data_IF_795227378905
#
_entry.id   IF_795227378905
#
_cell.length_a   1.000
_cell.length_b   1.000
_cell.length_c   1.000
_cell.angle_alpha   90.00
_cell.angle_beta   90.00
_cell.angle_gamma   90.00
#
_symmetry.space_group_name_H-M   'P 1'
#
loop_
_entity.id
_entity.type
_entity.pdbx_description
1 polymer ?
#
# COMPACT_ATOMS: atom_id res chain seq x y z
N UNK A 1 46.98 -37.46 10.87
CA UNK A 1 45.97 -36.96 11.83
C UNK A 1 45.46 -35.52 11.00
N UNK A 2 44.10 -36.37 10.78
CA UNK A 2 43.64 -35.49 9.70
C UNK A 2 41.67 -36.19 9.47
N UNK A 3 40.96 -36.34 10.89
CA UNK A 3 39.95 -36.64 10.60
C UNK A 3 39.20 -36.03 12.05
N UNK A 4 39.90 -35.29 13.27
CA UNK A 4 39.04 -34.90 14.19
C UNK A 4 38.59 -33.68 14.30
N UNK A 5 38.49 -32.11 13.12
CA UNK A 5 38.20 -31.41 13.21
C UNK A 5 36.78 -30.95 12.09
N UNK A 6 36.62 -32.07 11.61
CA UNK A 6 35.67 -32.10 10.34
C UNK A 6 34.22 -32.67 10.70
N UNK A 7 34.58 -33.28 12.37
CA UNK A 7 33.40 -34.00 12.84
C UNK A 7 32.60 -32.89 13.98
N UNK A 8 33.32 -31.74 14.39
CA UNK A 8 32.29 -31.27 15.49
C UNK A 8 31.96 -30.10 14.76
N UNK A 9 32.06 -29.43 13.81
CA UNK A 9 31.28 -28.63 12.78
C UNK A 9 30.06 -28.79 12.34
N UNK A 10 30.11 -30.51 11.85
CA UNK A 10 28.88 -30.91 11.66
C UNK A 10 28.23 -31.10 12.93
N UNK A 11 28.87 -31.18 14.12
CA UNK A 11 27.48 -31.52 14.85
C UNK A 11 26.89 -30.38 15.93
N UNK A 12 27.17 -29.11 15.32
CA UNK A 12 26.50 -27.80 15.78
C UNK A 12 25.00 -27.83 14.91
N UNK A 13 24.43 -28.46 14.44
CA UNK A 13 23.55 -28.18 13.47
C UNK A 13 22.53 -28.40 14.87
N UNK A 14 21.29 -27.49 15.35
CA UNK A 14 20.48 -27.85 16.20
C UNK A 14 19.72 -29.59 15.92
N UNK A 15 20.10 -30.42 17.11
CA UNK A 15 19.55 -31.48 16.17
C UNK A 15 17.85 -31.33 16.40
N UNK A 16 17.04 -32.28 15.31
CA UNK A 16 16.03 -32.20 15.09
C UNK A 16 15.13 -31.65 15.94
N UNK A 17 15.80 -32.76 17.62
CA UNK A 17 14.97 -32.60 18.44
C UNK A 17 15.09 -31.09 18.97
N UNK A 18 16.22 -30.50 19.22
CA UNK A 18 16.32 -28.87 20.02
C UNK A 18 15.66 -28.43 18.75
N UNK A 19 15.25 -28.03 17.35
CA UNK A 19 14.49 -27.84 16.52
C UNK A 19 13.01 -27.68 17.48
N UNK A 20 12.55 -28.97 17.22
CA UNK A 20 11.24 -29.24 17.85
C UNK A 20 10.56 -28.82 18.91
N UNK A 21 12.02 -28.86 19.99
CA UNK A 21 11.72 -28.32 21.27
C UNK A 21 11.24 -26.73 21.49
N UNK A 22 12.27 -26.01 20.46
CA UNK A 22 12.46 -24.80 20.48
C UNK A 22 10.83 -24.23 19.99
N UNK A 23 10.61 -24.82 18.44
CA UNK A 23 9.59 -24.55 17.50
C UNK A 23 8.23 -25.01 19.06
N UNK A 24 7.98 -25.52 19.58
CA UNK A 24 6.80 -26.23 20.62
C UNK A 24 6.80 -25.02 21.94
N UNK A 25 8.10 -24.84 22.25
CA UNK A 25 8.10 -23.81 23.81
C UNK A 25 7.99 -22.11 22.47
N UNK A 26 8.05 -22.05 21.74
CA UNK A 26 7.58 -20.37 20.99
C UNK A 26 6.59 -20.32 20.15
N UNK A 27 5.98 -21.96 20.17
CA UNK A 27 4.70 -21.57 20.07
C UNK A 27 3.45 -21.57 20.70
N UNK A 28 4.33 -22.20 22.61
CA UNK A 28 3.35 -22.23 23.39
C UNK A 28 3.27 -20.90 23.99
N UNK A 29 4.71 -20.17 24.05
CA UNK A 29 4.22 -18.70 24.57
C UNK A 29 4.02 -17.95 23.87
N UNK A 30 4.12 -17.94 21.85
CA UNK A 30 3.10 -16.96 21.61
C UNK A 30 1.25 -17.02 21.51
N UNK A 31 0.83 -18.56 22.23
CA UNK A 31 -0.06 -18.64 22.16
C UNK A 31 -0.56 -18.61 23.67
N UNK A 32 0.54 -18.10 24.63
CA UNK A 32 -0.26 -17.70 25.53
C UNK A 32 -0.66 -16.12 25.70
N UNK A 33 0.57 -15.38 24.93
CA UNK A 33 0.87 -13.74 24.75
C UNK A 33 -0.95 -13.44 24.22
N UNK A 34 -1.75 -14.39 22.83
CA UNK A 34 -2.39 -14.21 22.05
C UNK A 34 -3.24 -14.24 23.09
N UNK A 35 -3.64 -15.63 23.63
CA UNK A 35 -4.77 -15.97 24.90
C UNK A 35 -5.24 -14.53 26.04
N UNK A 36 -3.96 -13.88 26.39
CA UNK A 36 -4.03 -13.14 27.69
C UNK A 36 -4.54 -11.97 27.12
N UNK A 37 -4.28 -11.59 25.76
CA UNK A 37 -4.32 -9.74 24.81
C UNK A 37 -3.68 -9.45 25.21
N UNK A 38 -1.97 -9.53 25.49
CA UNK A 38 -0.84 -9.29 25.98
C UNK A 38 0.09 -8.50 24.61
N UNK A 39 -0.65 -8.23 23.54
CA UNK A 39 -0.67 -7.36 22.48
C UNK A 39 -1.74 -6.64 22.41
N UNK A 40 -1.43 -5.19 22.53
CA UNK A 40 -1.95 -4.35 21.84
C UNK A 40 -2.84 -3.90 20.28
N UNK A 41 -3.25 -4.30 19.99
CA UNK A 41 -3.76 -3.97 18.46
C UNK A 41 -4.55 -2.42 18.26
N UNK A 42 -4.77 -1.92 19.27
CA UNK A 42 -5.52 -0.46 18.81
C UNK A 42 -4.35 0.28 17.58
N UNK A 43 -5.11 0.97 16.88
CA UNK A 43 -4.20 1.81 15.67
C UNK A 43 -3.51 2.84 16.29
N UNK A 44 -4.04 3.01 17.24
CA UNK A 44 -3.16 4.06 18.14
C UNK A 44 -2.07 3.92 19.13
N UNK A 45 -2.07 2.64 18.98
CA UNK A 45 -0.43 2.41 19.76
C UNK A 45 -0.04 1.30 19.01
N UNK A 46 0.99 2.00 18.33
CA UNK A 46 2.28 1.55 17.23
C UNK A 46 2.81 -0.12 17.48
N UNK A 47 3.11 -0.37 16.55
CA UNK A 47 4.14 -1.45 16.20
C UNK A 47 5.19 -1.11 16.95
N UNK A 48 6.08 -1.77 17.98
CA UNK A 48 7.35 -2.03 18.18
C UNK A 48 8.13 -1.45 16.77
N UNK A 49 9.39 -1.31 17.00
CA UNK A 49 10.23 -0.35 16.28
C UNK A 49 10.86 -2.07 15.27
N UNK A 50 11.04 -3.27 15.86
CA UNK A 50 11.21 -4.03 14.87
C UNK A 50 10.53 -4.62 14.16
N UNK A 51 8.74 -4.66 14.31
CA UNK A 51 7.95 -4.83 13.98
C UNK A 51 7.38 -4.48 12.81
N UNK A 52 7.59 -3.10 13.21
CA UNK A 52 7.19 -1.55 12.47
C UNK A 52 8.43 -2.15 11.00
N UNK A 53 9.54 -1.93 11.50
CA UNK A 53 10.70 -2.09 10.46
C UNK A 53 10.68 -3.68 9.66
N UNK A 54 10.37 -4.86 10.40
CA UNK A 54 10.07 -5.82 9.13
C UNK A 54 8.48 -5.65 8.38
N UNK A 55 7.82 -5.11 8.96
CA UNK A 55 6.01 -4.91 8.32
C UNK A 55 6.54 -4.03 6.63
N UNK A 56 7.26 -3.02 6.94
CA UNK A 56 7.71 -2.06 6.27
C UNK A 56 9.12 -2.61 4.74
N UNK A 57 10.22 -3.23 5.41
CA UNK A 57 10.65 -4.30 4.50
C UNK A 57 9.50 -5.52 3.60
N UNK A 58 8.93 -5.66 4.29
CA UNK A 58 7.94 -7.30 3.44
C UNK A 58 7.28 -6.18 2.49
N UNK A 59 6.37 -5.11 3.12
CA UNK A 59 5.76 -4.45 2.09
C UNK A 59 6.67 -3.85 0.10
N UNK A 60 7.57 -3.56 1.18
CA UNK A 60 8.35 -2.56 0.27
C UNK A 60 8.93 -3.61 -0.80
N UNK A 61 9.62 -4.64 0.31
CA UNK A 61 10.40 -6.04 -1.44
C UNK A 61 9.02 -6.86 -2.09
N UNK A 62 7.70 -6.62 -1.38
CA UNK A 62 6.49 -7.23 -2.33
C UNK A 62 6.52 -6.47 -2.80
N UNK A 63 6.28 -5.28 -2.98
CA UNK A 63 5.38 -4.07 -3.99
C UNK A 63 6.33 -4.16 -5.40
N UNK A 64 8.02 -3.94 -4.82
CA UNK A 64 9.02 -4.15 -5.94
C UNK A 64 9.18 -5.13 -6.74
N UNK A 65 8.86 -6.31 -6.32
CA UNK A 65 8.54 -7.25 -7.27
C UNK A 65 7.58 -7.78 -7.81
N UNK A 66 6.43 -7.59 -7.36
CA UNK A 66 5.32 -7.76 -7.74
C UNK A 66 4.80 -6.61 -8.61
N UNK A 67 5.44 -5.61 -8.40
CA UNK A 67 5.20 -4.74 -9.97
C UNK A 67 6.16 -4.81 -11.27
N UNK A 68 6.92 -5.99 -11.00
CA UNK A 68 8.26 -5.48 -12.22
C UNK A 68 7.38 -5.76 -13.72
N UNK A 69 6.36 -6.83 -13.96
CA UNK A 69 6.09 -6.95 -14.96
C UNK A 69 4.71 -6.44 -15.07
N UNK A 70 4.95 -5.34 -14.38
CA UNK A 70 3.66 -4.46 -14.63
C UNK A 70 4.04 -3.10 -15.94
N UNK A 71 2.88 -3.00 -17.04
CA UNK A 71 3.65 -2.71 -18.03
C UNK A 71 2.52 -0.75 -18.26
N UNK A 72 3.72 -0.18 -18.07
CA UNK A 72 3.52 0.96 -18.04
C UNK A 72 3.18 1.77 -19.31
N UNK A 73 1.77 2.99 -19.50
CA UNK A 73 1.21 2.81 -20.66
C UNK A 73 1.97 4.28 -21.51
N UNK A 74 2.14 3.84 -22.61
CA UNK A 74 2.96 5.35 -23.54
C UNK A 74 2.56 6.65 -23.22
N UNK A 75 0.54 6.47 -22.96
CA UNK A 75 0.10 7.60 -22.94
C UNK A 75 -0.15 8.19 -21.11
N UNK A 76 0.85 7.66 -20.17
CA UNK A 76 0.52 8.34 -18.92
C UNK A 76 0.67 9.62 -18.81
N UNK A 77 0.89 10.40 -19.61
CA UNK A 77 1.02 11.99 -19.97
C UNK A 77 0.16 12.79 -20.47
N UNK A 78 -1.11 11.96 -20.93
CA UNK A 78 -2.15 12.66 -21.70
C UNK A 78 -3.03 13.38 -21.26
N UNK A 79 -3.33 14.21 -21.07
CA UNK A 79 -4.22 15.50 -20.34
C UNK A 79 -5.60 14.84 -20.26
N UNK A 80 -6.36 13.94 -20.98
CA UNK A 80 -7.46 13.67 -20.69
C UNK A 80 -7.43 12.29 -19.49
N UNK A 81 -6.00 12.06 -19.22
CA UNK A 81 -6.28 10.76 -17.89
C UNK A 81 -6.06 11.97 -16.73
N UNK A 82 -5.16 13.29 -17.22
CA UNK A 82 -4.70 14.02 -16.13
C UNK A 82 -6.08 14.28 -15.82
N UNK A 83 -7.25 14.47 -16.54
CA UNK A 83 -8.42 15.19 -15.84
C UNK A 83 -9.18 13.88 -15.41
N UNK A 84 -9.30 12.88 -16.14
CA UNK A 84 -9.69 12.20 -15.11
C UNK A 84 -9.01 11.57 -13.91
N UNK A 85 -8.27 11.51 -13.75
CA UNK A 85 -7.58 11.01 -12.52
C UNK A 85 -7.45 12.28 -11.59
N UNK A 86 -7.95 13.86 -11.51
CA UNK A 86 -8.12 14.38 -11.04
C UNK A 86 -9.54 14.71 -10.18
N UNK A 87 -10.40 13.53 -11.06
CA UNK A 87 -11.68 13.58 -10.02
C UNK A 87 -11.57 12.37 -9.31
N UNK A 88 -11.25 10.89 -9.41
CA UNK A 88 -10.78 9.86 -9.04
C UNK A 88 -9.86 10.34 -7.83
N UNK A 89 -9.01 10.76 -7.69
CA UNK A 89 -8.43 11.51 -6.59
C UNK A 89 -9.21 11.73 -5.56
N UNK A 90 -9.45 13.02 -5.78
CA UNK A 90 -10.44 13.98 -4.95
C UNK A 90 -11.32 13.12 -4.22
N UNK A 91 -11.93 12.13 -5.18
CA UNK A 91 -13.45 11.20 -4.23
C UNK A 91 -12.26 10.31 -3.20
N UNK A 92 -11.57 9.38 -3.59
CA UNK A 92 -11.27 8.52 -3.55
C UNK A 92 -9.73 8.23 -2.47
N UNK A 93 -8.84 9.21 -3.00
CA UNK A 93 -7.71 9.63 -2.28
C UNK A 93 -7.26 10.53 -1.16
N UNK A 94 -7.24 11.81 -1.68
CA UNK A 94 -7.31 13.08 -1.03
C UNK A 94 -8.32 13.32 0.77
N UNK A 95 -8.92 12.70 0.92
CA UNK A 95 -9.11 12.26 2.10
C UNK A 95 -8.11 11.64 3.13
N UNK A 96 -7.65 10.68 2.66
CA UNK A 96 -5.78 9.95 3.71
C UNK A 96 -4.88 10.93 3.21
N UNK A 97 -4.63 10.71 2.07
CA UNK A 97 -3.08 11.05 1.23
C UNK A 97 -3.40 12.65 1.12
N UNK A 98 -4.39 13.53 1.20
CA UNK A 98 -4.01 14.65 1.33
C UNK A 98 -3.93 15.69 -0.91
N UNK A 99 -3.71 16.81 -0.29
CA UNK A 99 -3.46 17.71 -1.90
C UNK A 99 -2.70 18.41 -1.67
N UNK A 100 -1.75 19.37 -2.59
CA UNK A 100 -1.01 20.63 -2.34
C UNK A 100 -1.99 21.63 -1.75
N UNK A 101 -1.43 22.02 -0.20
CA UNK A 101 -2.78 22.82 0.20
C UNK A 101 -3.23 22.53 1.21
N UNK A 102 -4.31 21.44 1.27
CA UNK A 102 -5.17 20.89 1.85
C UNK A 102 -4.39 20.97 3.60
N UNK A 103 -5.35 21.00 4.38
CA UNK A 103 -5.33 20.77 5.44
C UNK A 103 -5.67 19.29 6.08
N UNK A 104 -4.76 18.94 7.02
CA UNK A 104 -5.14 17.17 7.50
C UNK A 104 -6.64 17.26 7.67
N UNK A 105 -7.29 16.42 7.25
CA UNK A 105 -8.47 15.13 7.46
C UNK A 105 -8.52 14.54 8.93
N UNK A 106 -9.78 14.99 9.27
CA UNK A 106 -10.10 13.68 10.56
C UNK A 106 -9.53 11.96 10.21
N UNK A 107 -9.68 11.85 8.83
CA UNK A 107 -9.41 10.57 8.53
C UNK A 107 -7.38 10.57 8.76
N UNK A 108 -7.28 11.39 7.79
CA UNK A 108 -5.67 11.22 7.61
C UNK A 108 -4.76 11.41 9.22
N UNK A 109 -5.58 12.22 10.01
CA UNK A 109 -4.73 11.79 11.51
C UNK A 109 -4.98 10.94 12.18
N UNK A 110 -5.90 9.89 12.24
CA UNK A 110 -6.41 8.57 12.23
C UNK A 110 -6.09 7.62 12.04
N UNK A 111 -5.00 7.41 11.15
CA UNK A 111 -4.76 6.19 9.98
C UNK A 111 -3.14 5.85 10.88
N UNK A 112 -3.42 4.53 10.77
CA UNK A 112 -1.66 3.91 11.28
C UNK A 112 -1.66 2.62 10.32
N UNK A 113 -0.61 2.62 9.90
CA UNK A 113 0.38 3.32 9.42
C UNK A 113 -0.56 4.44 8.79
N UNK A 114 0.39 5.87 9.04
CA UNK A 114 -0.37 7.20 8.26
C UNK A 114 -0.13 7.34 7.01
N UNK A 115 -0.90 7.45 6.34
CA UNK A 115 -0.66 7.93 4.69
C UNK A 115 0.13 8.83 4.74
N UNK A 116 1.21 8.51 3.59
CA UNK A 116 1.83 9.66 2.63
C UNK A 116 1.19 10.32 2.40
N UNK A 117 2.09 11.48 2.60
CA UNK A 117 1.50 12.79 1.86
C UNK A 117 2.01 12.85 0.58
N UNK A 118 1.32 12.50 -0.52
CA UNK A 118 1.73 11.93 -2.09
C UNK A 118 2.43 13.63 -2.80
N UNK A 119 1.79 15.22 -2.35
CA UNK A 119 2.40 16.09 -2.55
C UNK A 119 3.53 16.27 -2.28
N UNK A 120 4.19 15.70 -0.70
CA UNK A 120 5.51 16.17 -0.34
C UNK A 120 6.52 15.01 -0.32
N UNK A 121 5.94 13.83 -0.74
CA UNK A 121 7.20 12.79 -0.64
C UNK A 121 7.72 12.06 -1.81
N UNK A 122 8.69 11.44 -1.96
CA UNK A 122 9.37 10.85 -3.01
C UNK A 122 8.71 10.08 -3.54
N UNK A 123 8.48 9.94 -4.75
CA UNK A 123 7.60 9.37 -5.89
C UNK A 123 8.33 7.52 -5.96
N UNK A 124 7.35 6.94 -5.88
CA UNK A 124 7.82 5.44 -6.08
C UNK A 124 7.52 5.34 -7.73
N UNK A 125 7.90 4.58 -8.36
CA UNK A 125 8.13 4.41 -10.03
C UNK A 125 6.32 3.90 -10.44
N UNK A 126 5.99 4.13 -11.62
CA UNK A 126 4.78 4.53 -12.37
C UNK A 126 4.20 3.15 -11.72
N UNK A 127 4.60 2.07 -12.50
CA UNK A 127 4.62 0.59 -11.57
C UNK A 127 4.34 0.31 -10.34
N UNK A 128 4.95 0.86 -9.56
CA UNK A 128 4.25 0.46 -7.59
C UNK A 128 3.30 1.36 -7.91
N UNK A 129 3.17 2.90 -8.01
CA UNK A 129 2.03 3.26 -7.99
C UNK A 129 0.52 2.77 -8.41
N UNK A 130 0.84 2.01 -9.80
CA UNK A 130 -0.37 1.37 -10.24
C UNK A 130 -0.38 -0.17 -9.65
N UNK A 131 0.05 -0.76 -9.10
CA UNK A 131 0.44 -1.84 -8.01
C UNK A 131 -0.37 -2.14 -6.68
N UNK A 132 0.19 -0.82 -6.13
CA UNK A 132 -0.21 0.14 -5.26
C UNK A 132 -1.53 0.31 -5.09
N UNK A 133 -1.98 1.10 -5.68
CA UNK A 133 -3.45 1.63 -6.22
C UNK A 133 -4.59 0.28 -6.47
N UNK A 134 -3.95 -0.81 -7.67
CA UNK A 134 -4.98 -1.96 -7.96
C UNK A 134 -5.20 -2.72 -6.83
N UNK A 135 -4.58 -2.70 -5.79
CA UNK A 135 -3.85 -3.94 -4.74
C UNK A 135 -4.33 -3.39 -3.47
N UNK A 136 -4.21 -2.05 -3.27
CA UNK A 136 -4.29 -1.77 -2.10
C UNK A 136 -2.72 -2.02 -0.83
N UNK A 137 -2.92 -2.01 0.00
CA UNK A 137 -1.65 -1.94 1.04
C UNK A 137 -2.42 -2.80 2.23
N UNK A 138 -2.07 -4.24 2.39
CA UNK A 138 -2.26 -5.49 3.67
C UNK A 138 -1.96 -4.51 4.89
N UNK A 139 -2.73 -4.53 6.04
CA UNK A 139 -2.22 -3.78 7.39
C UNK A 139 -2.24 -1.93 7.54
N UNK A 140 -2.62 -1.79 6.62
CA UNK A 140 -3.21 -0.57 6.30
C UNK A 140 -4.64 -0.34 5.95
N UNK A 141 -5.45 1.30 5.98
CA UNK A 141 -6.78 1.50 5.71
C UNK A 141 -6.74 1.73 4.07
N UNK A 142 -5.55 1.35 3.24
CA UNK A 142 -5.70 1.47 2.21
C UNK A 142 -6.40 0.40 0.99
N UNK A 143 -7.32 0.42 0.80
CA UNK A 143 -8.61 -0.58 -0.28
C UNK A 143 -7.72 -1.32 -1.35
N UNK A 144 -8.31 -2.22 -1.95
CA UNK A 144 -7.89 -2.51 -3.33
C UNK A 144 -8.55 -2.03 -4.77
N UNK A 145 -8.07 -1.16 -4.96
CA UNK A 145 -9.38 -0.08 -6.24
C UNK A 145 -9.59 -0.93 -7.11
N UNK A 146 -8.73 -1.83 -7.69
CA UNK A 146 -8.54 -2.74 -8.99
C UNK A 146 -10.30 -3.94 -8.69
N UNK A 147 -10.47 -4.09 -7.37
CA UNK A 147 -11.78 -4.57 -7.16
C UNK A 147 -13.19 -3.58 -7.91
N UNK A 148 -12.87 -1.94 -7.95
CA UNK A 148 -13.77 -1.78 -8.44
C UNK A 148 -13.89 -0.94 -9.55
N UNK A 149 -12.46 -0.69 -10.11
CA UNK A 149 -12.05 -0.02 -11.03
C UNK A 149 -11.19 -0.66 -12.55
N UNK A 150 -11.30 -0.27 -13.46
CA UNK A 150 -10.59 -0.70 -14.19
C UNK A 150 -9.14 -0.31 -13.83
N UNK A 151 -8.07 -1.19 -15.06
CA UNK A 151 -6.73 -0.92 -15.20
C UNK A 151 -6.82 0.79 -15.88
N UNK A 152 -7.24 1.28 -16.98
CA UNK A 152 -7.48 2.52 -17.60
C UNK A 152 -7.70 3.76 -16.39
N UNK A 153 -8.62 3.08 -15.67
CA UNK A 153 -9.20 4.14 -14.58
C UNK A 153 -7.63 4.21 -13.55
N UNK A 154 -7.32 2.99 -13.24
CA UNK A 154 -6.46 3.38 -12.29
C UNK A 154 -4.84 4.02 -12.83
N UNK A 155 -4.46 3.58 -14.35
CA UNK A 155 -3.85 4.38 -14.35
C UNK A 155 -3.55 6.15 -14.67
N UNK A 156 -4.85 6.14 -14.74
CA UNK A 156 -5.35 7.57 -14.67
C UNK A 156 -5.01 8.58 -13.48
N UNK A 157 -5.53 7.69 -12.33
CA UNK A 157 -5.14 7.69 -10.85
C UNK A 157 -3.63 7.83 -11.13
N UNK A 158 -2.91 7.80 -11.60
CA UNK A 158 -1.11 7.29 -11.39
C UNK A 158 -0.55 8.50 -12.24
N UNK A 159 -1.01 8.72 -13.60
CA UNK A 159 -1.02 9.95 -14.36
C UNK A 159 -1.20 11.75 -13.14
N UNK A 160 -1.94 11.34 -12.33
CA UNK A 160 -2.91 12.66 -11.86
C UNK A 160 -1.77 12.81 -10.26
N UNK A 161 -1.87 11.45 -9.77
CA UNK A 161 -0.87 11.43 -8.33
C UNK A 161 0.42 11.78 -8.46
N UNK A 162 1.22 11.60 -9.76
CA UNK A 162 2.66 11.62 -10.97
C UNK A 162 3.02 13.20 -10.48
N UNK A 163 1.63 14.12 -10.66
CA UNK A 163 1.38 15.69 -10.85
C UNK A 163 1.47 16.09 -9.42
N UNK A 164 1.11 16.02 -8.58
CA UNK A 164 0.96 16.29 -7.02
C UNK A 164 2.39 17.05 -6.62
N UNK A 165 3.47 16.42 -6.69
CA UNK A 165 4.16 17.15 -6.27
C UNK A 165 5.11 18.52 -7.06
N UNK A 166 4.25 19.23 -8.03
CA UNK A 166 4.74 19.92 -9.05
C UNK A 166 3.19 20.82 -8.67
N UNK A 167 2.59 20.65 -8.31
CA UNK A 167 1.40 21.76 -8.51
C UNK A 167 1.26 22.40 -6.91
N UNK A 168 0.59 23.76 -7.18
CA UNK A 168 0.79 24.64 -6.31
C UNK A 168 -1.09 24.20 -6.20
N UNK A 169 -0.55 24.79 -4.53
CA UNK A 169 -2.60 24.91 -4.42
C UNK A 169 -3.62 25.27 -5.36
N UNK A 170 -3.50 26.36 -5.81
CA UNK A 170 -4.16 26.74 -6.73
C UNK A 170 -4.19 26.02 -7.93
N UNK A 171 -3.01 25.73 -8.64
CA UNK A 171 -3.41 24.54 -9.43
C UNK A 171 -3.91 23.41 -9.07
N UNK A 172 -3.92 22.42 -8.00
CA UNK A 172 -4.35 21.89 -7.91
C UNK A 172 -6.23 21.90 -7.65
N UNK A 173 -6.58 23.00 -7.21
CA UNK A 173 -7.63 23.28 -7.02
C UNK A 173 -8.24 23.75 -8.89
N UNK A 174 -7.92 24.07 -9.33
CA UNK A 174 -8.26 24.39 -10.57
C UNK A 174 -8.46 22.95 -11.19
N UNK A 175 -7.49 22.07 -11.02
CA UNK A 175 -7.64 20.82 -11.81
C UNK A 175 -8.65 19.72 -11.42
N UNK A 176 -8.98 19.78 -9.94
CA UNK A 176 -10.39 19.00 -9.26
C UNK A 176 -11.43 19.54 -9.57
N UNK A 177 -11.62 21.21 -9.76
CA UNK A 177 -12.55 21.69 -9.77
C UNK A 177 -12.99 21.62 -11.61
N UNK A 178 -12.24 21.42 -12.66
CA UNK A 178 -12.36 20.82 -13.84
C UNK A 178 -12.28 19.46 -14.28
N UNK A 179 -12.26 18.52 -13.46
CA UNK A 179 -12.72 17.24 -13.80
C UNK A 179 -14.01 17.22 -13.81
N UNK A 180 -13.90 16.49 -15.54
CA UNK A 180 -14.88 16.46 -16.84
C UNK A 180 -16.17 15.63 -16.24
N UNK A 181 -16.22 14.48 -15.41
CA UNK A 181 -17.36 13.74 -14.96
C UNK A 181 -17.51 13.39 -13.55
N UNK A 182 -18.40 13.48 -13.32
CA UNK A 182 -18.70 12.80 -11.71
C UNK A 182 -18.41 11.14 -11.77
N UNK A 183 -17.68 11.00 -10.33
CA UNK A 183 -16.97 9.52 -10.33
C UNK A 183 -18.04 8.79 -10.64
N UNK A 184 -19.24 8.56 -10.28
CA UNK A 184 -20.70 8.07 -10.76
C UNK A 184 -20.73 7.60 -12.06
N UNK A 185 -20.39 8.96 -13.32
CA UNK A 185 -20.60 8.69 -14.37
C UNK A 185 -19.90 7.46 -15.01
N UNK A 186 -17.92 8.21 -14.69
CA UNK A 186 -16.95 7.61 -14.83
C UNK A 186 -17.11 5.67 -14.56
N UNK A 187 -17.50 5.34 -13.60
CA UNK A 187 -17.86 4.11 -13.14
C UNK A 187 -19.33 3.69 -13.89
N UNK A 188 -20.14 4.03 -14.65
CA UNK A 188 -21.55 3.79 -15.54
C UNK A 188 -20.89 3.11 -16.85
N UNK A 189 -19.85 3.40 -17.37
CA UNK A 189 -19.52 3.13 -18.74
C UNK A 189 -18.73 1.83 -18.55
N UNK A 190 -18.25 0.95 -17.00
CA UNK A 190 -17.16 0.17 -16.92
C UNK A 190 -18.15 -0.89 -17.55
N UNK A 191 -17.10 -1.61 -18.57
CA UNK A 191 -17.69 -3.16 -18.54
C UNK A 191 -17.31 -4.10 -17.42
N UNK A 192 -18.57 -4.86 -16.46
CA UNK A 192 -17.98 -5.56 -15.83
C UNK A 192 -18.85 -5.68 -14.30
N UNK A 193 -19.30 -4.73 -14.24
CA UNK A 193 -20.64 -4.09 -12.96
C UNK A 193 -21.75 -4.73 -13.20
N UNK A 194 -21.77 -6.18 -13.51
CA UNK A 194 -23.11 -7.04 -13.43
C UNK A 194 -23.41 -7.11 -12.01
N UNK A 195 -24.58 -6.29 -11.50
CA UNK A 195 -24.77 -6.47 -9.89
C UNK A 195 -25.12 -7.52 -9.88
N UNK A 196 -24.54 -8.43 -9.19
CA UNK A 196 -24.08 -9.74 -7.96
C UNK A 196 -24.47 -9.00 -6.48
N UNK A 197 -25.92 -8.14 -6.60
CA UNK A 197 -26.61 -8.01 -5.30
C UNK A 197 -26.25 -9.32 -4.43
N UNK A 198 -26.90 -9.32 -3.25
CA UNK A 198 -26.79 -10.30 -1.88
C UNK A 198 -28.18 -11.15 -2.47
#
# INVERSE_FOLDING_TARGET
MENARTTWLRRHFPSVGFIAATALVGGALAGIVVYVGAYDIGADSPHTKPVYWLIEQLRDRSIAVRSRDVNVPANLGDVKRLQSGAGLYTEMCSGCHLGPGLEKSEISQGLYPRAPELSREEQRSPKEQFWIIKHGVKLTAMPAWGKTHSDELIWDMVAFVRQLPRMSPAQYQAAIASAPEDHDAMMKDMPGMTKTAP
#
